data_IF_460969819020
#
_entry.id   IF_460969819020
#
_cell.length_a   1.000
_cell.length_b   1.000
_cell.length_c   1.000
_cell.angle_alpha   90.00
_cell.angle_beta   90.00
_cell.angle_gamma   90.00
#
_symmetry.space_group_name_H-M   'P 1'
#
loop_
_entity.id
_entity.type
_entity.pdbx_description
1 polymer ?
#
# COMPACT_ATOMS: atom_id res chain seq x y z
N UNK A 1 -7.80 -6.48 -11.12
CA UNK A 1 -6.83 -6.65 -10.44
C UNK A 1 -5.79 -7.88 -9.95
N UNK A 2 -6.57 -8.32 -8.93
CA UNK A 2 -6.54 -9.86 -7.73
C UNK A 2 -5.54 -10.14 -8.98
N UNK A 3 -6.67 -11.25 -9.96
CA UNK A 3 -5.89 -11.83 -10.74
C UNK A 3 -4.39 -11.49 -11.85
N UNK A 4 -4.33 -10.21 -11.77
CA UNK A 4 -3.07 -9.84 -12.81
C UNK A 4 -2.14 -9.66 -11.38
N UNK A 5 -2.16 -9.56 -10.34
CA UNK A 5 -1.10 -9.19 -9.13
C UNK A 5 -0.99 -10.73 -8.73
N UNK A 6 -1.76 -11.79 -8.53
CA UNK A 6 -1.40 -13.14 -8.77
C UNK A 6 -0.37 -13.59 -9.85
N UNK A 7 -1.02 -13.13 -11.15
CA UNK A 7 -0.26 -14.28 -11.76
C UNK A 7 1.28 -13.17 -12.51
N UNK A 8 1.57 -12.29 -12.03
CA UNK A 8 2.65 -11.37 -12.33
C UNK A 8 3.90 -12.42 -11.99
N UNK A 9 4.64 -12.53 -13.02
CA UNK A 9 5.31 -13.40 -13.49
C UNK A 9 6.91 -13.28 -12.49
N UNK A 10 7.19 -12.04 -12.08
CA UNK A 10 8.40 -11.69 -11.20
C UNK A 10 8.10 -11.14 -9.59
N UNK A 11 7.33 -9.97 -9.58
CA UNK A 11 7.55 -9.40 -8.46
C UNK A 11 6.35 -8.47 -8.84
N UNK A 12 5.58 -7.77 -7.17
CA UNK A 12 4.54 -7.10 -7.23
C UNK A 12 5.81 -6.04 -6.65
N UNK A 13 5.42 -4.42 -7.23
CA UNK A 13 6.23 -3.23 -6.17
C UNK A 13 5.16 -2.34 -5.73
N UNK A 14 5.04 -2.68 -4.17
CA UNK A 14 4.68 -1.34 -3.52
C UNK A 14 5.04 0.13 -2.86
N UNK A 15 4.46 0.87 -3.31
CA UNK A 15 4.50 2.22 -3.30
C UNK A 15 3.43 3.12 -2.49
N UNK A 16 4.09 4.09 -1.93
CA UNK A 16 3.54 4.75 -0.61
C UNK A 16 3.31 5.74 -1.33
N UNK A 17 2.20 6.67 -1.13
CA UNK A 17 2.14 8.18 -1.67
C UNK A 17 1.31 8.82 -0.08
N UNK A 18 1.65 10.19 -0.10
CA UNK A 18 1.28 11.10 1.37
C UNK A 18 0.59 11.46 0.69
N UNK A 19 -0.74 11.85 0.83
CA UNK A 19 -1.90 13.09 0.69
C UNK A 19 -2.58 13.62 2.27
N UNK A 20 -2.49 15.12 2.06
CA UNK A 20 -3.58 15.81 3.13
C UNK A 20 -4.47 15.91 2.12
N UNK A 21 -5.71 15.51 2.55
CA UNK A 21 -6.74 15.56 1.90
C UNK A 21 -7.65 17.31 2.39
N UNK A 22 -8.97 17.49 1.71
CA UNK A 22 -9.75 18.53 2.22
C UNK A 22 -9.99 18.99 3.57
N UNK A 23 -10.18 17.91 4.20
CA UNK A 23 -10.27 17.49 5.85
C UNK A 23 -9.10 17.90 6.74
N UNK A 24 -7.99 18.08 6.05
CA UNK A 24 -7.05 17.95 6.64
C UNK A 24 -6.06 16.50 7.41
N UNK A 25 -6.92 15.30 6.70
CA UNK A 25 -6.56 14.32 6.82
C UNK A 25 -5.08 14.06 6.21
N UNK A 26 -4.38 13.44 7.10
CA UNK A 26 -3.30 12.85 6.51
C UNK A 26 -3.84 11.03 6.28
N UNK A 27 -3.25 10.80 4.96
CA UNK A 27 -3.88 9.94 4.43
C UNK A 27 -2.20 9.45 3.61
N UNK A 28 -2.27 7.96 3.48
CA UNK A 28 -1.43 7.41 3.27
C UNK A 28 -1.53 5.96 2.04
N UNK A 29 -1.51 6.71 1.13
CA UNK A 29 -2.47 5.81 -0.32
C UNK A 29 -1.20 4.75 -0.86
N UNK A 30 -1.66 3.55 -1.04
CA UNK A 30 -0.75 2.55 -0.96
C UNK A 30 -1.09 2.04 -2.80
N UNK A 31 -0.25 2.16 -3.43
CA UNK A 31 -0.33 1.67 -4.87
C UNK A 31 0.32 0.35 -5.31
N UNK A 32 -0.07 -0.56 -5.85
CA UNK A 32 0.85 -1.89 -6.31
C UNK A 32 0.80 -1.81 -8.04
N UNK A 33 2.14 -2.47 -8.12
CA UNK A 33 2.09 -1.65 -9.44
C UNK A 33 2.53 -3.38 -10.39
N UNK A 34 2.71 -4.17 -11.09
CA UNK A 34 2.73 -5.33 -11.43
C UNK A 34 4.26 -4.58 -12.31
N UNK A 35 5.25 -5.88 -12.61
CA UNK A 35 6.32 -5.91 -13.27
C UNK A 35 6.25 -5.20 -14.51
N UNK A 36 5.34 -5.16 -15.45
CA UNK A 36 4.90 -4.29 -16.39
C UNK A 36 4.79 -3.25 -16.55
N UNK A 37 4.43 -2.05 -14.88
CA UNK A 37 4.32 -1.39 -14.23
C UNK A 37 2.95 -0.24 -14.94
N UNK A 38 1.63 -1.78 -14.16
CA UNK A 38 0.75 -1.55 -14.30
C UNK A 38 0.02 -1.04 -13.05
N UNK A 39 -0.32 0.03 -12.88
CA UNK A 39 -0.30 0.80 -11.38
C UNK A 39 -2.21 0.37 -10.94
N UNK A 40 -2.68 -0.35 -9.38
CA UNK A 40 -3.49 -0.39 -8.98
C UNK A 40 -3.63 0.05 -7.74
N UNK A 41 -4.46 1.06 -7.55
CA UNK A 41 -4.85 2.02 -6.19
C UNK A 41 -5.55 0.77 -5.23
N UNK A 42 -4.62 0.64 -3.98
CA UNK A 42 -5.42 -0.78 -3.38
C UNK A 42 -5.90 -0.33 -1.78
N UNK A 43 -5.63 0.81 -1.28
CA UNK A 43 -6.11 1.45 -0.34
C UNK A 43 -5.14 2.59 0.42
N UNK A 44 -6.19 3.50 0.88
CA UNK A 44 -5.75 4.53 1.68
C UNK A 44 -6.12 4.29 3.01
N UNK A 45 -4.88 4.49 3.91
CA UNK A 45 -4.87 4.22 5.52
C UNK A 45 -5.12 5.82 5.84
N UNK A 46 -6.06 6.62 7.14
CA UNK A 46 -5.52 7.16 7.60
C UNK A 46 -4.36 6.83 8.63
N UNK A 47 -3.89 8.28 8.74
CA UNK A 47 -2.45 8.49 9.47
C UNK A 47 -2.61 9.65 10.20
N UNK A 48 -3.84 10.53 10.31
CA UNK A 48 -3.90 11.80 10.79
C UNK A 48 -3.64 11.89 12.17
N UNK A 49 -3.95 10.02 13.14
CA UNK A 49 -3.80 10.02 14.43
C UNK A 49 -2.17 9.33 14.98
N UNK A 50 -1.39 9.11 13.82
CA UNK A 50 -0.27 8.93 13.84
C UNK A 50 0.97 10.44 13.77
N UNK A 51 1.52 9.96 15.07
CA UNK A 51 3.13 10.76 14.75
C UNK A 51 3.73 10.67 13.95
N UNK A 52 3.59 11.68 12.67
CA UNK A 52 4.49 11.41 11.79
C UNK A 52 6.35 10.83 11.58
N UNK A 53 6.22 9.88 12.74
CA UNK A 53 7.61 9.77 12.84
C UNK A 53 7.67 7.90 12.05
N UNK A 54 8.43 7.89 11.35
CA UNK A 54 9.17 6.14 10.75
C UNK A 54 8.59 5.68 11.49
N UNK A 55 8.51 5.39 12.76
CA UNK A 55 8.25 3.72 13.83
C UNK A 55 6.43 3.46 13.31
N UNK A 56 5.47 4.33 13.10
CA UNK A 56 4.52 4.25 13.06
C UNK A 56 4.18 3.79 11.96
N UNK A 57 4.97 4.71 10.93
CA UNK A 57 4.37 4.26 9.04
C UNK A 57 5.03 2.84 8.94
N UNK A 58 6.46 2.69 9.49
CA UNK A 58 6.83 1.24 9.97
C UNK A 58 6.16 0.17 9.68
N UNK A 59 5.32 0.18 11.08
CA UNK A 59 4.47 -0.95 11.47
C UNK A 59 3.26 -0.98 10.53
N UNK A 60 2.92 -0.04 9.76
CA UNK A 60 1.23 0.52 8.97
C UNK A 60 2.21 -0.80 7.56
N UNK A 61 3.21 -0.48 7.07
CA UNK A 61 3.87 -0.80 6.30
C UNK A 61 3.85 -2.59 6.63
N UNK A 62 4.33 -2.93 7.64
CA UNK A 62 4.28 -4.47 8.01
C UNK A 62 3.15 -4.85 8.12
N UNK A 63 2.26 -4.79 8.50
CA UNK A 63 0.76 -4.85 8.91
C UNK A 63 0.10 -4.98 6.92
N UNK A 64 0.47 -3.78 6.05
CA UNK A 64 0.00 -4.21 4.78
C UNK A 64 0.61 -5.24 3.84
N UNK A 65 1.58 -5.61 4.96
CA UNK A 65 2.52 -6.46 3.67
C UNK A 65 1.74 -7.75 4.03
N UNK A 66 1.92 -8.19 5.37
CA UNK A 66 1.42 -9.53 5.96
C UNK A 66 -0.41 -9.32 5.07
N UNK A 67 -1.06 -8.48 4.92
CA UNK A 67 -2.81 -8.59 4.70
C UNK A 67 -2.19 -8.70 3.17
N UNK A 68 -1.18 -8.66 2.29
CA UNK A 68 -0.76 -8.86 0.63
C UNK A 68 -0.90 -10.05 0.68
N UNK A 69 0.26 -10.79 2.04
CA UNK A 69 0.69 -12.39 1.69
C UNK A 69 -0.70 -13.11 1.78
N UNK A 70 -1.46 -12.62 3.21
CA UNK A 70 -2.52 -13.51 3.30
C UNK A 70 -3.32 -13.60 2.05
N UNK A 71 -3.49 -12.93 1.24
CA UNK A 71 -4.38 -12.57 -0.11
C UNK A 71 -3.92 -13.43 -0.92
N UNK A 72 -2.72 -12.82 -1.46
CA UNK A 72 -1.92 -13.40 -2.53
C UNK A 72 -1.43 -14.82 -2.51
N UNK A 73 -0.89 -15.21 -0.89
CA UNK A 73 -0.27 -16.42 -0.43
C UNK A 73 0.34 -17.20 -1.92
N UNK A 74 1.29 -16.53 -2.42
CA UNK A 74 3.02 -17.36 -3.25
C UNK A 74 2.71 -18.88 -2.42
#
# INVERSE_FOLDING_TARGET
>A
MEIALREDPVNIILTFDGWMNVKSEQLLGVVLMTSEGRPFVWKAADISSERETHLEVMEKTEAMIADLEKKYIF
#
